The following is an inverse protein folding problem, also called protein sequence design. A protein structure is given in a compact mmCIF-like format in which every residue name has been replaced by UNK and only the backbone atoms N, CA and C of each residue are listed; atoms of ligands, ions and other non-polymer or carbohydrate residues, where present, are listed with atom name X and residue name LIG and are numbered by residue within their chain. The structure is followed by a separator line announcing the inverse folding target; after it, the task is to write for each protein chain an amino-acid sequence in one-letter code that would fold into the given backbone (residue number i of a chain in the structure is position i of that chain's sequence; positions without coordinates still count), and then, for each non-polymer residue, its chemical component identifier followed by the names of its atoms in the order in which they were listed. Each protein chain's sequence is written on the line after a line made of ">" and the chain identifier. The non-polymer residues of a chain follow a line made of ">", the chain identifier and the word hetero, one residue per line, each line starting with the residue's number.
data_IF_942061590419
#
_entry.id   IF_942061590419
#
_cell.length_a   1.000
_cell.length_b   1.000
_cell.length_c   1.000
_cell.angle_alpha   90.00
_cell.angle_beta   90.00
_cell.angle_gamma   90.00
#
_symmetry.space_group_name_H-M   'P 1'
#
loop_
_entity.id
_entity.type
_entity.pdbx_description
1 polymer ?
#
# COMPACT_ATOMS: atom_id res chain seq x y z
N UNK A 1 6.81 -11.80 -6.59
CA UNK A 1 6.31 -10.58 -6.29
C UNK A 1 6.86 -8.89 -6.15
N UNK A 2 8.59 -9.14 -5.80
CA UNK A 2 9.38 -7.81 -6.07
C UNK A 2 9.35 -7.95 -7.04
N UNK A 3 9.70 -9.13 -8.68
CA UNK A 3 9.81 -8.25 -9.23
C UNK A 3 9.02 -7.38 -10.11
N UNK A 4 7.85 -7.80 -10.07
CA UNK A 4 6.66 -7.11 -10.87
C UNK A 4 7.04 -5.39 -9.58
N UNK A 5 6.30 -5.54 -9.04
CA UNK A 5 6.75 -4.43 -8.04
C UNK A 5 7.67 -3.41 -8.23
N UNK A 6 8.96 -3.69 -8.50
CA UNK A 6 10.20 -3.05 -9.07
C UNK A 6 9.87 -2.95 -10.96
N UNK A 7 9.27 -3.63 -11.27
CA UNK A 7 9.33 -3.21 -12.58
C UNK A 7 8.21 -2.16 -12.92
N UNK A 8 7.02 -2.40 -12.26
CA UNK A 8 5.50 -1.45 -12.84
C UNK A 8 6.37 -0.29 -11.83
N UNK A 9 7.40 -0.22 -11.01
CA UNK A 9 7.71 1.61 -10.29
C UNK A 9 8.12 2.18 -11.06
N UNK A 10 9.52 1.59 -11.71
CA UNK A 10 10.52 2.09 -12.68
C UNK A 10 11.15 3.12 -11.77
N UNK A 11 11.77 4.47 -12.08
CA UNK A 11 12.20 5.02 -11.33
C UNK A 11 11.45 5.88 -9.61
N UNK A 12 11.76 5.12 -8.99
CA UNK A 12 10.40 5.46 -7.64
C UNK A 12 10.80 6.90 -7.60
N UNK A 13 11.71 7.64 -7.81
CA UNK A 13 12.57 9.03 -7.36
C UNK A 13 11.29 10.07 -7.92
N UNK A 14 10.51 9.64 -9.01
CA UNK A 14 9.42 10.08 -9.54
C UNK A 14 8.14 10.60 -8.63
N UNK A 15 8.33 9.75 -7.40
CA UNK A 15 7.26 10.15 -6.26
C UNK A 15 8.34 10.61 -5.52
N UNK A 16 7.66 11.96 -5.36
CA UNK A 16 8.35 13.29 -3.81
C UNK A 16 7.99 12.06 -2.75
N UNK A 17 7.20 11.53 -2.39
CA UNK A 17 6.90 10.99 -1.13
C UNK A 17 5.91 9.91 -0.70
N UNK A 18 6.43 9.06 0.29
CA UNK A 18 5.44 7.62 0.27
C UNK A 18 4.16 7.58 0.38
N UNK A 19 3.00 9.21 0.73
CA UNK A 19 1.85 9.19 0.18
C UNK A 19 1.53 9.48 -0.97
N UNK A 20 2.41 10.19 -2.33
CA UNK A 20 2.70 10.30 -3.72
C UNK A 20 2.26 8.55 -3.91
N UNK A 21 3.11 8.20 -3.73
CA UNK A 21 3.50 6.94 -4.06
C UNK A 21 2.29 5.49 -4.14
N UNK A 22 1.60 6.13 -2.64
CA UNK A 22 0.59 5.47 -2.15
C UNK A 22 -0.88 5.62 -3.19
N UNK A 23 -0.83 6.71 -3.03
CA UNK A 23 -1.92 7.25 -4.05
C UNK A 23 -1.77 6.88 -5.43
N UNK A 24 -0.92 6.38 -6.02
CA UNK A 24 -0.37 5.66 -7.24
C UNK A 24 -0.50 3.99 -7.15
N UNK A 25 -0.74 3.88 -6.60
CA UNK A 25 -0.89 2.41 -6.12
C UNK A 25 -1.96 1.73 -5.28
N UNK A 26 -2.65 2.59 -5.33
CA UNK A 26 -4.35 3.11 -4.53
C UNK A 26 -4.38 2.48 -3.10
N UNK A 27 -3.26 2.70 -2.27
CA UNK A 27 -3.39 2.20 -1.14
C UNK A 27 -3.57 3.51 0.12
N UNK A 28 -3.72 4.97 -0.90
CA UNK A 28 -3.89 6.08 0.09
C UNK A 28 -4.97 5.59 0.90
N UNK A 29 -5.23 6.99 1.97
CA UNK A 29 -6.45 6.63 2.73
C UNK A 29 -7.80 7.76 1.75
N UNK A 30 -8.84 7.11 2.14
CA UNK A 30 -9.54 7.86 0.95
C UNK A 30 -9.94 8.88 1.85
N UNK A 31 -10.30 10.52 1.78
CA UNK A 31 -10.56 11.32 2.37
C UNK A 31 -12.30 11.60 2.37
N UNK A 32 -13.30 10.70 3.64
CA UNK A 32 -14.33 10.71 3.33
C UNK A 32 -14.77 12.20 3.55
N UNK A 33 -13.96 13.45 3.92
CA UNK A 33 -14.73 14.55 3.69
C UNK A 33 -14.77 15.15 2.17
N UNK A 34 -14.34 14.71 1.57
CA UNK A 34 -14.14 15.53 0.02
C UNK A 34 -15.36 15.56 -0.29
N UNK A 35 -16.24 15.12 0.13
CA UNK A 35 -17.34 15.46 -0.60
C UNK A 35 -17.86 13.80 -1.75
N UNK A 36 -18.90 14.17 -2.37
CA UNK A 36 -19.82 12.63 -3.06
C UNK A 36 -18.44 12.19 -4.07
N UNK A 37 -17.88 13.46 -4.41
CA UNK A 37 -16.88 12.96 -5.38
C UNK A 37 -15.65 11.80 -5.13
N UNK A 38 -15.80 12.45 -3.75
CA UNK A 38 -14.24 11.73 -3.13
C UNK A 38 -14.86 9.92 -3.35
N UNK A 39 -15.60 9.58 -3.67
CA UNK A 39 -16.44 8.18 -3.65
C UNK A 39 -15.42 7.70 -4.64
N UNK A 40 -14.46 7.27 -4.24
CA UNK A 40 -13.66 6.52 -4.38
C UNK A 40 -13.79 5.69 -5.25
N UNK A 41 -13.49 6.24 -6.23
CA UNK A 41 -12.85 5.44 -7.86
C UNK A 41 -11.49 5.48 -7.65
N UNK A 42 -11.12 4.11 -7.44
CA UNK A 42 -9.46 4.17 -7.79
C UNK A 42 -8.94 5.26 -9.18
N UNK A 43 -7.97 5.67 -8.02
CA UNK A 43 -7.86 6.83 -9.45
C UNK A 43 -7.61 5.77 -10.97
N UNK A 44 -8.26 6.61 -11.92
CA UNK A 44 -7.84 6.12 -13.21
C UNK A 44 -6.41 6.07 -13.96
N UNK A 45 -6.11 7.18 -13.23
CA UNK A 45 -4.39 7.16 -13.51
C UNK A 45 -3.42 5.99 -12.49
N UNK A 46 -3.73 4.97 -11.35
CA UNK A 46 -3.34 4.60 -10.48
C UNK A 46 -2.57 3.63 -11.06
N UNK A 47 -2.39 2.55 -10.99
CA UNK A 47 -1.40 1.30 -10.94
C UNK A 47 -2.30 0.00 -10.47
N UNK A 48 -3.14 -0.21 -11.12
CA UNK A 48 -4.00 -1.38 -10.65
C UNK A 48 -3.23 -2.77 -10.39
N UNK A 49 -2.19 -2.95 -11.52
CA UNK A 49 -1.25 -4.46 -11.15
C UNK A 49 -0.66 -3.90 -9.77
N UNK A 50 -0.18 -2.74 -10.02
CA UNK A 50 0.71 -2.53 -8.31
C UNK A 50 -0.03 -2.46 -7.08
N UNK A 51 -1.58 -2.26 -7.50
CA UNK A 51 -2.04 -2.33 -6.29
C UNK A 51 -2.28 -3.82 -6.16
N UNK A 52 -2.91 -4.28 -7.11
CA UNK A 52 -2.73 -5.98 -6.90
C UNK A 52 -1.48 -6.88 -6.02
N UNK A 53 -0.40 -6.31 -6.36
CA UNK A 53 0.71 -7.45 -5.87
C UNK A 53 0.74 -6.79 -4.54
N UNK A 54 0.28 -5.70 -4.27
CA UNK A 54 0.60 -5.03 -3.15
C UNK A 54 -0.49 -5.88 -2.04
N UNK A 55 -1.48 -6.22 -2.28
CA UNK A 55 -2.75 -6.97 -2.25
C UNK A 55 -2.65 -8.25 -1.79
N UNK A 56 -2.00 -9.01 -2.57
CA UNK A 56 -1.34 -10.71 -2.49
C UNK A 56 -0.48 -10.70 -1.64
N UNK A 57 0.60 -9.42 -1.66
CA UNK A 57 1.53 -9.53 -0.45
C UNK A 57 0.92 -9.69 0.89
N UNK A 58 0.11 -8.82 1.26
CA UNK A 58 -0.82 -8.51 2.10
C UNK A 58 -1.28 -9.79 2.96
N UNK A 59 -2.12 -10.38 1.72
CA UNK A 59 -2.43 -11.59 2.11
C UNK A 59 -1.57 -13.07 2.69
N UNK A 60 -0.85 -12.75 1.88
CA UNK A 60 -0.07 -13.96 2.12
C UNK A 60 0.90 -13.46 4.01
N UNK A 61 1.16 -12.36 3.23
CA UNK A 61 1.82 -11.87 5.24
C UNK A 61 0.74 -12.38 6.39
N UNK A 62 -0.39 -12.14 6.43
CA UNK A 62 -1.62 -12.85 7.22
C UNK A 62 -1.46 -13.96 7.12
N UNK A 63 -1.48 -14.91 6.30
CA UNK A 63 -1.67 -16.13 6.38
C UNK A 63 -0.42 -16.85 7.05
N UNK A 64 0.85 -16.08 7.25
CA UNK A 64 2.09 -16.74 7.52
C UNK A 64 2.53 -16.30 8.68
N UNK A 65 3.26 -16.61 9.38
CA UNK A 65 3.50 -15.86 11.02
C UNK A 65 5.08 -14.56 10.32
N UNK A 66 4.57 -13.48 10.18
CA UNK A 66 5.28 -12.03 9.70
C UNK A 66 4.41 -10.75 10.46
N UNK A 67 5.78 -10.40 10.69
CA UNK A 67 5.39 -8.86 11.35
C UNK A 67 3.99 -8.00 10.75
N UNK A 68 3.66 -8.35 9.04
CA UNK A 68 2.83 -7.93 8.53
C UNK A 68 1.44 -8.43 9.46
N UNK A 69 1.36 -9.63 9.70
CA UNK A 69 0.29 -10.42 10.41
C UNK A 69 0.21 -9.83 11.63
N UNK A 70 1.63 -9.66 12.42
CA UNK A 70 1.39 -9.19 13.56
C UNK A 70 0.95 -8.04 13.64
N UNK A 71 1.05 -7.22 12.45
CA UNK A 71 0.72 -5.06 12.44
C UNK A 71 -1.25 -5.49 12.30
N UNK A 72 -1.30 -6.43 11.22
CA UNK A 72 -2.78 -6.66 10.97
C UNK A 72 -3.77 -7.17 12.16
N UNK A 73 -3.18 -7.72 13.32
CA UNK A 73 -3.98 -8.68 14.41
C UNK A 73 -3.71 -7.41 15.03
N UNK A 74 -2.97 -6.56 15.36
CA UNK A 74 -2.72 -5.17 16.39
C UNK A 74 -4.02 -4.12 15.73
N UNK A 75 -4.27 -3.89 14.37
CA UNK A 75 -5.10 -3.46 14.16
C UNK A 75 -6.39 -3.60 14.37
N UNK A 76 -6.91 -4.78 14.37
CA UNK A 76 -7.88 -5.52 15.02
C UNK A 76 -8.37 -5.08 16.05
N UNK A 77 -7.06 -5.54 17.34
CA UNK A 77 -7.15 -5.40 18.71
C UNK A 77 -7.63 -3.73 18.77
N UNK A 78 -7.05 -2.34 18.10
CA UNK A 78 -7.74 -1.61 18.36
C UNK A 78 -8.91 -1.02 17.34
N UNK A 79 -9.39 -1.44 17.38
CA UNK A 79 -10.86 -2.13 17.27
C UNK A 79 -11.05 -1.30 15.57
N UNK A 80 -10.10 -1.68 14.94
CA UNK A 80 -10.55 -1.77 13.41
C UNK A 80 -11.15 -3.54 13.09
N UNK A 81 -12.30 -3.17 11.85
CA UNK A 81 -12.71 -3.85 11.25
C UNK A 81 -11.99 -5.07 10.28
N UNK A 82 -12.08 -5.86 9.83
CA UNK A 82 -10.74 -6.75 8.62
C UNK A 82 -10.12 -5.75 7.53
N UNK A 83 -11.89 -4.76 6.74
CA UNK A 83 -11.35 -4.05 5.81
C UNK A 83 -10.42 -3.02 6.26
N UNK A 84 -10.35 -2.50 7.38
CA UNK A 84 -9.39 -1.28 7.59
C UNK A 84 -8.55 -1.51 8.09
N UNK A 85 -8.48 -3.21 8.73
CA UNK A 85 -6.93 -3.17 9.19
C UNK A 85 -5.95 -3.91 7.81
N UNK A 86 -6.95 -4.19 6.98
CA UNK A 86 -6.51 -4.65 5.59
C UNK A 86 -6.07 -3.14 4.52
N UNK A 87 -6.38 -2.37 4.82
CA UNK A 87 -6.25 -1.47 4.36
C UNK A 87 -4.80 -0.35 5.10
N UNK A 88 -4.76 -0.72 6.31
CA UNK A 88 -3.84 -0.18 6.81
C UNK A 88 -2.05 -1.19 6.85
N UNK A 89 -2.72 -2.15 6.12
CA UNK A 89 -1.41 -3.14 6.00
C UNK A 89 -1.25 -3.15 4.87
N UNK A 90 -1.82 -2.95 3.89
CA UNK A 90 -1.37 -2.20 2.46
C UNK A 90 -0.54 -1.07 2.40
N UNK A 91 -1.01 -0.03 3.34
CA UNK A 91 -0.74 1.25 3.54
C UNK A 91 0.79 1.05 3.78
N UNK A 92 0.92 0.06 5.34
CA UNK A 92 2.24 -0.29 5.69
C UNK A 92 3.10 -0.88 4.60
N UNK A 93 2.89 -1.79 4.00
CA UNK A 93 3.36 -2.49 3.06
C UNK A 93 3.98 -1.70 1.79
N UNK A 94 3.01 -0.71 1.61
CA UNK A 94 3.69 0.35 0.49
C UNK A 94 4.53 1.49 0.98
N UNK A 95 4.08 1.66 2.39
CA UNK A 95 5.09 2.78 2.77
C UNK A 95 6.89 2.20 2.70
N UNK A 96 6.60 0.80 3.21
CA UNK A 96 8.21 0.00 3.25
C UNK A 96 8.36 0.21 2.27
N UNK A 97 8.01 -0.42 1.05
CA UNK A 97 8.33 -0.57 -0.38
C UNK A 97 9.08 0.98 -0.74
N UNK A 98 8.11 1.97 -0.57
CA UNK A 98 8.65 2.83 -0.99
C UNK A 98 10.26 3.29 -0.28
N UNK A 99 10.04 3.10 1.08
CA UNK A 99 11.58 3.64 1.75
C UNK A 99 12.58 2.28 1.24
N UNK A 100 12.10 1.62 1.11
CA UNK A 100 13.61 -0.02 0.48
C UNK A 100 13.65 0.66 -0.97
N UNK A 101 13.23 1.19 -1.72
CA UNK A 101 13.03 1.94 -3.05
C UNK A 101 14.01 2.71 -3.16
N UNK A 102 14.10 3.89 -2.34
CA UNK A 102 14.93 5.22 -2.12
C UNK A 102 15.94 4.81 -1.85
N UNK A 103 15.70 3.64 -0.94
CA UNK A 103 17.31 3.26 -0.37
C UNK A 103 17.86 2.61 -1.19
N UNK A 104 18.14 1.95 -1.73
CA UNK A 104 18.75 1.07 -3.18
C UNK A 104 19.05 1.98 -4.13
N UNK A 105 17.80 3.44 -4.63
CA UNK A 105 18.73 4.43 -5.33
C UNK A 105 19.88 5.36 -4.92
N UNK A 106 20.34 4.76 -3.58
CA UNK A 106 21.35 5.78 -2.46
C UNK A 106 22.50 4.84 -2.64
N UNK A 107 22.30 3.72 -3.10
CA UNK A 107 23.73 2.93 -2.93
C UNK A 107 24.38 3.35 -4.32
#
# INVERSE_FOLDING_TARGET
>A
MAAVIVGRVGDVRRFPSSGHFARHNGTAPIEASSGPKARHRLNPRGDRQLNHAIHTAALTQIRNDTPGRAYYLRKQAEGKSRKEAMRALKRHISDAVYQRLIADTRS
#
